data_IF_533234700406
#
_entry.id   IF_533234700406
#
_cell.length_a   1.000
_cell.length_b   1.000
_cell.length_c   1.000
_cell.angle_alpha   90.00
_cell.angle_beta   90.00
_cell.angle_gamma   90.00
#
_symmetry.space_group_name_H-M   'P 1'
#
loop_
_entity.id
_entity.type
_entity.pdbx_description
1 polymer ?
#
# COMPACT_ATOMS: atom_id res chain seq x y z
N UNK A 1 17.05 53.63 20.04
CA UNK A 1 16.23 53.89 18.76
C UNK A 1 14.58 53.99 19.82
N UNK A 2 14.20 55.32 19.61
CA UNK A 2 12.50 55.39 20.20
C UNK A 2 12.39 55.20 18.99
N UNK A 3 11.73 54.14 19.27
CA UNK A 3 10.14 53.57 18.11
C UNK A 3 8.96 55.23 18.38
N UNK A 4 8.82 55.75 17.55
CA UNK A 4 7.62 56.72 17.71
C UNK A 4 6.48 56.01 17.66
N UNK A 5 6.04 55.52 18.37
CA UNK A 5 4.53 54.73 18.12
C UNK A 5 3.60 55.72 18.11
N UNK A 6 3.53 56.48 16.57
CA UNK A 6 2.27 56.76 15.74
C UNK A 6 0.81 55.46 16.13
N UNK A 7 0.71 55.54 17.51
CA UNK A 7 -1.15 54.82 17.37
C UNK A 7 -1.64 55.51 16.94
N UNK A 8 -2.55 54.85 16.20
CA UNK A 8 -3.35 55.76 15.46
C UNK A 8 -3.45 56.26 13.88
N UNK A 9 -2.48 56.05 13.31
CA UNK A 9 -2.27 56.18 11.99
C UNK A 9 -2.43 55.32 11.25
N UNK A 10 -2.82 55.52 9.80
CA UNK A 10 -3.61 54.47 8.97
C UNK A 10 -2.46 53.31 8.94
N UNK A 11 -1.41 53.99 8.78
CA UNK A 11 -0.24 52.70 8.61
C UNK A 11 -0.18 51.58 9.86
N UNK A 12 -0.68 52.12 10.80
CA UNK A 12 -0.88 50.74 12.23
C UNK A 12 -1.85 49.87 11.57
N UNK A 13 -2.76 50.45 11.19
CA UNK A 13 -3.65 49.57 10.66
C UNK A 13 -3.16 48.51 9.51
N UNK A 14 -2.59 48.96 8.70
CA UNK A 14 -2.28 47.90 7.73
C UNK A 14 -1.18 47.46 8.18
N UNK A 15 -0.67 47.48 8.82
CA UNK A 15 0.64 46.84 9.49
C UNK A 15 -0.22 45.39 10.63
N UNK A 16 -0.88 45.45 10.73
CA UNK A 16 -1.79 44.69 11.82
C UNK A 16 -2.75 43.78 11.17
N UNK A 17 -3.29 44.36 9.85
CA UNK A 17 -3.95 43.82 8.95
C UNK A 17 -2.73 42.95 8.06
N UNK A 18 -2.05 43.38 7.59
CA UNK A 18 -0.66 42.54 7.34
C UNK A 18 -0.43 41.26 8.34
N UNK A 19 0.24 41.45 9.57
CA UNK A 19 0.28 40.85 10.51
C UNK A 19 -0.81 39.26 10.28
N UNK A 20 -1.96 40.01 10.11
CA UNK A 20 -3.35 38.92 10.41
C UNK A 20 -2.96 38.25 9.24
N UNK A 21 -2.67 38.72 8.10
CA UNK A 21 -2.91 37.99 6.98
C UNK A 21 -1.74 36.83 6.43
N UNK A 22 -0.64 37.55 7.10
CA UNK A 22 0.72 36.70 7.25
C UNK A 22 0.38 35.41 8.03
N UNK A 23 0.17 35.56 9.30
CA UNK A 23 -0.48 34.38 10.90
C UNK A 23 -1.46 33.00 9.84
N UNK A 24 -2.19 33.85 9.26
CA UNK A 24 -3.42 33.15 8.24
C UNK A 24 -2.61 32.23 7.00
N UNK A 25 -1.88 32.94 6.38
CA UNK A 25 -1.35 32.47 5.04
C UNK A 25 -0.31 30.97 5.81
N UNK A 26 0.82 31.57 6.99
CA UNK A 26 1.49 30.72 7.75
C UNK A 26 0.70 29.48 8.20
N UNK A 27 -0.04 29.71 8.76
CA UNK A 27 -1.38 28.68 9.29
C UNK A 27 -1.51 27.62 7.80
N UNK A 28 -2.24 28.43 7.11
CA UNK A 28 -2.38 27.30 5.95
C UNK A 28 -1.34 26.65 5.52
N UNK A 29 -0.54 27.50 5.01
CA UNK A 29 0.83 26.32 4.68
C UNK A 29 1.45 25.49 5.38
N UNK A 30 1.39 25.55 6.63
CA UNK A 30 1.82 24.27 8.01
C UNK A 30 0.61 23.36 7.83
N UNK A 31 -0.20 23.82 7.97
CA UNK A 31 -1.58 22.80 7.79
C UNK A 31 -1.73 21.38 6.39
N UNK A 32 -1.71 23.04 5.53
CA UNK A 32 -1.43 21.68 4.22
C UNK A 32 -0.57 20.99 4.02
N UNK A 33 0.77 21.63 4.69
CA UNK A 33 1.96 20.66 4.94
C UNK A 33 1.64 19.15 5.24
N UNK A 34 1.05 19.24 6.66
CA UNK A 34 0.78 18.00 7.62
C UNK A 34 -0.39 17.01 6.34
N UNK A 35 -1.98 18.16 5.81
CA UNK A 35 -2.30 17.92 5.71
C UNK A 35 -2.71 16.70 4.66
N UNK A 36 -1.70 17.75 3.13
CA UNK A 36 -1.48 16.84 2.26
C UNK A 36 -0.26 15.95 2.36
N UNK A 37 0.57 15.99 3.00
CA UNK A 37 1.86 14.96 3.30
C UNK A 37 0.97 13.63 3.74
N UNK A 38 0.02 13.82 4.73
CA UNK A 38 -0.62 12.56 5.75
C UNK A 38 -1.41 11.86 4.43
N UNK A 39 -1.85 12.38 3.50
CA UNK A 39 -2.87 11.54 2.84
C UNK A 39 -1.73 10.75 1.87
N UNK A 40 -1.82 9.08 1.66
CA UNK A 40 -1.31 8.26 0.81
C UNK A 40 -1.34 8.81 -0.70
N UNK A 41 -1.19 8.47 -1.78
CA UNK A 41 -1.40 8.49 -3.42
C UNK A 41 -2.74 8.05 -3.72
N UNK A 42 -2.38 6.61 -3.33
CA UNK A 42 -3.39 5.53 -2.81
C UNK A 42 -4.32 5.70 -2.50
N UNK A 43 -4.74 6.09 -1.85
CA UNK A 43 -5.93 6.09 -1.16
C UNK A 43 -6.80 7.46 -2.02
N UNK A 44 -6.07 8.50 -1.76
CA UNK A 44 -6.40 9.65 -3.09
C UNK A 44 -6.99 9.30 -4.46
N UNK A 45 -6.11 8.09 -5.18
CA UNK A 45 -6.46 7.24 -6.24
C UNK A 45 -8.18 6.76 -6.03
N UNK A 46 -7.80 6.12 -5.34
CA UNK A 46 -9.27 4.84 -4.92
C UNK A 46 -10.33 6.26 -4.78
N UNK A 47 -10.16 7.39 -3.64
CA UNK A 47 -11.16 7.93 -3.41
C UNK A 47 -11.64 8.77 -4.91
N UNK A 48 -10.71 9.32 -5.59
CA UNK A 48 -10.83 9.32 -7.22
C UNK A 48 -11.40 8.27 -7.87
N UNK A 49 -12.13 7.13 -7.64
CA UNK A 49 -12.41 6.28 -8.54
C UNK A 49 -13.73 5.80 -7.89
N UNK A 50 -13.76 5.61 -6.50
CA UNK A 50 -14.82 4.65 -5.79
C UNK A 50 -15.50 5.61 -5.06
N UNK A 51 -15.05 6.77 -4.37
CA UNK A 51 -15.32 8.10 -3.28
C UNK A 51 -16.87 8.41 -3.80
N UNK A 52 -17.62 9.11 -2.66
CA UNK A 52 -18.49 10.25 -2.91
C UNK A 52 -18.32 11.01 -4.49
N UNK A 53 -19.48 11.63 -5.00
CA UNK A 53 -19.20 12.38 -6.07
C UNK A 53 -18.71 13.70 -6.02
N UNK A 54 -18.38 14.24 -3.98
CA UNK A 54 -17.96 14.94 -4.03
C UNK A 54 -16.54 14.75 -3.64
N UNK A 55 -15.99 13.74 -2.94
CA UNK A 55 -14.93 13.01 -2.92
C UNK A 55 -14.29 13.02 -3.56
N UNK A 56 -14.60 12.06 -5.13
CA UNK A 56 -14.31 12.34 -6.28
C UNK A 56 -13.37 13.59 -7.10
N UNK A 57 -14.69 14.88 -7.11
CA UNK A 57 -14.21 15.83 -7.61
C UNK A 57 -13.04 16.50 -6.80
N UNK A 58 -12.69 16.08 -5.25
CA UNK A 58 -11.72 16.75 -4.15
C UNK A 58 -10.73 16.10 -4.75
N UNK A 59 -10.64 14.58 -4.83
CA UNK A 59 -9.08 14.20 -4.46
C UNK A 59 -8.69 14.29 -6.36
N UNK A 60 -9.61 14.60 -7.61
CA UNK A 60 -9.06 14.32 -8.86
C UNK A 60 -8.09 15.81 -8.69
N UNK A 61 -9.14 17.05 -7.93
CA UNK A 61 -7.79 18.19 -7.93
C UNK A 61 -6.61 18.46 -7.45
N UNK A 62 -6.87 17.75 -6.19
CA UNK A 62 -5.50 17.18 -5.50
C UNK A 62 -4.60 16.52 -6.28
N UNK A 63 -4.92 15.10 -6.61
CA UNK A 63 -3.92 14.17 -7.03
C UNK A 63 -2.67 14.68 -8.09
N UNK A 64 -2.78 15.61 -9.02
CA UNK A 64 -1.75 15.93 -9.52
C UNK A 64 -0.72 17.30 -9.05
N UNK A 65 -1.43 17.65 -8.10
CA UNK A 65 -0.53 18.20 -7.02
C UNK A 65 0.60 17.22 -5.94
N UNK A 66 0.06 16.73 -5.61
CA UNK A 66 0.07 15.73 -4.49
C UNK A 66 1.66 14.41 -5.43
N UNK A 67 0.98 14.61 -6.47
CA UNK A 67 2.16 13.36 -7.24
C UNK A 67 3.43 14.00 -7.08
N UNK A 68 4.21 15.05 -7.71
CA UNK A 68 5.22 15.60 -7.27
C UNK A 68 5.16 15.97 -5.65
N UNK A 69 5.69 15.11 -5.04
CA UNK A 69 5.20 15.45 -3.74
C UNK A 69 6.26 16.07 -3.03
N UNK A 70 7.79 15.99 -3.53
CA UNK A 70 8.92 16.71 -3.43
C UNK A 70 8.96 18.26 -3.50
N UNK A 71 8.73 18.48 -4.57
CA UNK A 71 8.11 19.96 -5.28
C UNK A 71 7.22 20.78 -3.99
N UNK A 72 5.51 19.99 -4.20
CA UNK A 72 5.07 20.83 -3.13
C UNK A 72 5.26 20.85 -1.98
N UNK A 73 6.17 19.47 -1.26
CA UNK A 73 6.77 19.94 0.19
C UNK A 73 7.63 20.91 -0.14
N UNK A 74 8.76 21.14 -0.55
CA UNK A 74 9.71 22.06 -1.09
C UNK A 74 9.06 23.76 -0.78
N UNK A 75 7.74 23.76 -1.80
CA UNK A 75 7.28 24.77 -1.82
C UNK A 75 6.51 25.63 -0.63
N UNK A 76 5.52 24.87 0.02
CA UNK A 76 5.02 24.55 1.12
C UNK A 76 5.85 24.85 2.14
N UNK A 77 6.92 24.55 2.95
CA UNK A 77 8.13 24.60 3.41
C UNK A 77 8.51 26.26 3.84
N UNK A 78 8.97 26.49 1.97
CA UNK A 78 9.59 27.81 1.84
C UNK A 78 8.94 28.51 2.15
N UNK A 79 7.52 28.49 1.52
CA UNK A 79 6.10 29.81 1.70
C UNK A 79 6.16 30.11 3.16
N UNK A 80 5.95 28.63 4.39
CA UNK A 80 5.63 28.74 5.76
C UNK A 80 6.82 29.03 6.21
N UNK A 81 8.00 29.31 6.43
CA UNK A 81 9.38 29.72 6.29
C UNK A 81 9.19 31.66 6.40
N UNK A 82 8.93 31.50 5.07
CA UNK A 82 8.88 33.13 4.76
C UNK A 82 8.18 33.96 5.45
N UNK A 83 6.77 33.55 5.94
CA UNK A 83 5.67 34.23 6.64
C UNK A 83 6.32 33.89 8.07
N UNK A 84 6.70 33.28 8.53
CA UNK A 84 7.44 33.18 9.94
C UNK A 84 7.99 34.16 9.97
N UNK A 85 8.93 33.86 9.19
CA UNK A 85 10.18 35.07 9.66
C UNK A 85 9.87 36.51 9.43
N UNK A 86 8.75 36.55 8.31
CA UNK A 86 8.13 38.31 7.66
C UNK A 86 7.65 38.81 8.97
N UNK A 87 7.07 37.57 10.06
CA UNK A 87 6.16 38.11 10.89
C UNK A 87 6.46 39.29 11.91
N UNK A 88 7.68 38.55 12.64
CA UNK A 88 8.55 39.40 14.10
C UNK A 88 9.13 40.39 13.05
N UNK A 89 9.61 40.85 11.90
CA UNK A 89 10.03 42.01 11.50
C UNK A 89 8.43 43.13 11.75
N UNK A 90 7.18 42.66 11.00
CA UNK A 90 6.79 43.55 11.02
C UNK A 90 6.12 43.83 12.21
N UNK A 91 6.30 43.02 13.18
CA UNK A 91 5.44 43.25 14.91
C UNK A 91 6.72 44.10 15.48
N UNK A 92 8.12 43.91 15.34
CA UNK A 92 9.13 44.83 15.86
C UNK A 92 9.10 46.56 15.76
N UNK A 93 8.27 46.82 14.56
CA UNK A 93 7.93 48.00 13.90
C UNK A 93 7.01 48.26 14.79
N UNK A 94 5.70 47.83 15.81
CA UNK A 94 4.79 47.89 16.13
C UNK A 94 5.15 47.92 17.82
N UNK A 95 6.11 47.18 18.34
CA UNK A 95 5.90 46.74 19.53
C UNK A 95 7.63 46.75 19.95
N UNK A 96 8.24 47.16 21.33
CA UNK A 96 9.39 46.87 21.83
C UNK A 96 10.24 45.48 21.10
N UNK A 97 11.17 45.44 21.01
CA UNK A 97 11.58 44.26 20.38
C UNK A 97 11.63 43.09 21.41
N UNK A 98 11.34 42.77 22.50
CA UNK A 98 11.77 41.91 23.17
C UNK A 98 10.12 41.38 23.15
N UNK A 99 8.72 42.23 23.34
CA UNK A 99 7.87 42.01 23.28
C UNK A 99 7.20 41.59 21.46
N UNK A 100 7.35 42.22 20.75
CA UNK A 100 8.01 41.40 19.00
C UNK A 100 8.21 39.73 19.04
N UNK A 101 9.03 39.71 19.62
CA UNK A 101 9.70 38.15 19.98
C UNK A 101 8.68 37.75 20.91
N UNK A 102 8.36 37.67 22.12
CA UNK A 102 7.29 37.42 22.79
C UNK A 102 6.12 37.19 21.85
N UNK A 103 5.20 38.23 21.28
CA UNK A 103 4.48 37.69 20.98
C UNK A 103 4.32 37.75 19.52
N UNK A 104 5.22 37.65 18.98
CA UNK A 104 5.33 36.75 17.50
C UNK A 104 5.25 35.26 17.53
N UNK A 105 6.27 35.08 18.49
CA UNK A 105 6.55 33.40 18.89
C UNK A 105 5.40 32.55 19.25
N UNK A 106 4.26 33.31 20.46
CA UNK A 106 3.30 32.30 21.01
C UNK A 106 1.74 32.94 19.30
N UNK A 107 1.99 33.64 18.54
CA UNK A 107 1.27 34.03 17.59
C UNK A 107 0.91 33.14 16.62
N UNK A 108 2.45 32.66 15.92
CA UNK A 108 3.03 31.86 14.86
C UNK A 108 2.83 30.50 15.60
N UNK A 109 3.04 29.70 16.84
CA UNK A 109 2.67 28.45 17.16
C UNK A 109 1.37 28.34 17.19
N UNK A 110 0.27 29.19 17.76
CA UNK A 110 -0.73 28.59 18.65
C UNK A 110 -1.62 28.88 17.13
N UNK A 111 -1.76 29.82 16.19
CA UNK A 111 -2.58 30.69 15.37
C UNK A 111 -1.71 30.03 13.63
N UNK A 112 -0.59 29.92 13.74
CA UNK A 112 0.00 29.50 12.80
C UNK A 112 0.57 28.13 11.99
N UNK A 113 0.64 27.39 13.40
CA UNK A 113 0.92 26.34 13.54
C UNK A 113 0.16 25.31 14.50
N UNK A 114 0.04 25.11 15.20
CA UNK A 114 -0.77 24.17 16.03
C UNK A 114 -2.35 23.74 15.85
N UNK A 115 -3.02 25.08 15.89
CA UNK A 115 -4.74 25.08 15.67
C UNK A 115 -4.87 24.42 13.86
N UNK A 116 -3.66 25.20 12.70
CA UNK A 116 -4.36 25.01 11.45
C UNK A 116 -3.50 23.23 10.70
N UNK A 117 -2.99 22.89 11.92
CA UNK A 117 -2.24 21.57 11.43
C UNK A 117 -3.16 20.15 12.02
N UNK A 118 -3.64 20.80 13.57
CA UNK A 118 -5.01 19.81 14.25
C UNK A 118 -6.00 19.93 13.06
N UNK A 119 -6.67 21.15 12.20
CA UNK A 119 -7.78 21.32 11.53
C UNK A 119 -7.74 20.63 10.32
N UNK A 120 -6.19 20.69 9.88
CA UNK A 120 -6.03 20.14 8.54
C UNK A 120 -5.10 18.61 8.92
N UNK A 121 -5.48 18.11 9.54
CA UNK A 121 -5.50 16.37 9.70
C UNK A 121 -6.56 15.82 9.90
N UNK A 122 -8.25 17.16 10.16
CA UNK A 122 -9.29 16.12 10.10
C UNK A 122 -9.72 15.99 9.05
N UNK A 123 -9.48 17.64 8.40
CA UNK A 123 -10.58 17.94 6.98
C UNK A 123 -9.28 18.25 5.94
N UNK A 124 -8.35 17.26 5.38
CA UNK A 124 -7.22 17.92 5.23
C UNK A 124 -7.68 17.78 3.74
N UNK A 125 -8.88 16.73 2.91
CA UNK A 125 -9.15 16.56 1.88
C UNK A 125 -9.97 17.49 1.44
N UNK A 126 -10.88 17.93 2.54
CA UNK A 126 -12.13 19.00 1.50
C UNK A 126 -11.68 20.69 2.04
N UNK A 127 -9.96 21.00 2.46
CA UNK A 127 -9.24 21.48 2.68
C UNK A 127 -8.57 21.87 1.35
N UNK A 128 -7.53 21.27 2.12
CA UNK A 128 -6.85 20.45 0.44
C UNK A 128 -7.35 20.92 -0.88
N UNK A 129 -8.94 20.31 -1.10
CA UNK A 129 -9.01 20.57 -2.38
C UNK A 129 -9.63 22.10 -2.63
N UNK A 130 -10.27 22.96 -1.59
CA UNK A 130 -10.41 24.09 -1.57
C UNK A 130 -9.55 24.80 -2.25
N UNK A 131 -8.54 24.82 -1.84
CA UNK A 131 -7.32 25.44 -1.45
C UNK A 131 -6.15 25.11 -2.70
N UNK A 132 -6.62 24.07 -3.27
CA UNK A 132 -6.05 23.34 -4.49
C UNK A 132 -5.65 24.01 -5.23
N UNK A 133 -6.43 25.48 -6.13
CA UNK A 133 -5.93 26.14 -6.99
C UNK A 133 -5.11 27.11 -6.65
N UNK A 134 -5.02 27.42 -5.46
CA UNK A 134 -4.42 28.51 -4.89
C UNK A 134 -2.89 27.91 -4.66
N UNK A 135 -2.62 26.71 -3.77
CA UNK A 135 -1.35 26.20 -4.19
C UNK A 135 -0.71 25.67 -5.34
N UNK A 136 -1.68 25.55 -6.41
CA UNK A 136 -0.93 25.26 -7.75
C UNK A 136 -0.30 26.29 -8.55
N UNK A 137 -0.84 27.63 -7.93
CA UNK A 137 -0.42 28.76 -8.40
C UNK A 137 0.72 29.40 -7.34
N UNK A 138 0.91 28.97 -6.13
CA UNK A 138 2.37 29.41 -5.86
C UNK A 138 3.57 28.31 -6.11
N UNK A 139 3.10 27.14 -6.28
CA UNK A 139 3.93 26.23 -6.84
C UNK A 139 4.63 26.64 -7.97
N UNK A 140 3.56 27.26 -9.16
CA UNK A 140 4.31 27.52 -10.06
C UNK A 140 5.09 28.95 -9.71
N UNK A 141 4.93 30.16 -8.66
CA UNK A 141 5.50 31.36 -8.47
C UNK A 141 6.98 30.60 -7.69
N UNK A 142 6.90 30.07 -7.18
CA UNK A 142 8.35 29.31 -6.36
C UNK A 142 8.61 28.00 -7.06
N UNK A 143 8.36 28.00 -8.32
CA UNK A 143 8.92 26.86 -9.32
C UNK A 143 10.14 27.21 -9.41
N UNK A 144 11.12 28.43 -9.83
CA UNK A 144 12.52 28.77 -10.35
C UNK A 144 13.35 28.50 -9.02
N UNK A 145 12.82 28.50 -8.10
CA UNK A 145 13.77 28.38 -6.42
C UNK A 145 13.58 26.87 -6.54
N UNK A 146 11.98 26.70 -5.89
CA UNK A 146 12.02 25.20 -5.04
C UNK A 146 12.16 24.44 -6.23
N UNK A 147 12.18 24.32 -7.34
CA UNK A 147 12.62 23.14 -8.46
C UNK A 147 14.00 22.83 -8.46
N UNK A 148 14.97 23.43 -8.09
CA UNK A 148 16.77 23.01 -8.13
C UNK A 148 16.45 22.58 -6.56
N UNK A 149 16.01 22.93 -5.47
CA UNK A 149 16.14 22.82 -4.49
C UNK A 149 15.45 21.20 -4.41
N UNK A 150 14.31 21.31 -4.80
CA UNK A 150 13.30 19.26 -4.96
C UNK A 150 14.32 18.62 -5.77
N UNK A 151 15.31 18.93 -7.11
CA UNK A 151 15.75 18.01 -7.37
C UNK A 151 16.98 17.58 -7.03
N UNK A 152 17.29 18.23 -6.06
CA UNK A 152 18.58 17.93 -4.97
C UNK A 152 18.74 16.98 -4.24
N UNK A 153 16.93 17.29 -3.47
CA UNK A 153 16.35 16.26 -2.94
C UNK A 153 16.06 14.92 -3.39
N UNK A 154 15.57 15.19 -4.48
CA UNK A 154 15.30 13.82 -5.49
C UNK A 154 17.03 12.64 -5.68
N UNK A 155 18.04 13.85 -5.79
CA UNK A 155 19.24 13.07 -6.23
C UNK A 155 19.97 12.96 -4.76
N UNK A 156 20.00 13.18 -3.75
CA UNK A 156 19.85 12.76 -2.61
C UNK A 156 19.54 11.79 -1.82
N UNK A 157 17.92 12.27 -2.15
CA UNK A 157 17.38 10.79 -1.42
C UNK A 157 16.86 9.47 -2.23
N UNK A 158 17.57 9.82 -3.58
CA UNK A 158 17.38 8.43 -4.83
C UNK A 158 15.92 8.47 -5.12
N UNK A 159 16.02 8.17 -6.45
CA UNK A 159 14.50 7.99 -6.89
C UNK A 159 13.29 6.82 -6.39
N UNK A 160 12.51 7.40 -5.38
CA UNK A 160 12.17 6.19 -4.91
C UNK A 160 10.75 6.28 -4.24
N UNK A 161 9.78 7.07 -5.11
CA UNK A 161 8.33 6.88 -4.21
C UNK A 161 6.96 6.74 -5.64
N UNK A 162 7.71 5.71 -6.72
CA UNK A 162 6.51 5.12 -7.09
C UNK A 162 5.86 3.83 -6.30
N UNK A 163 4.93 4.86 -5.78
CA UNK A 163 3.69 3.89 -5.06
C UNK A 163 3.45 2.59 -5.66
N UNK A 164 4.73 2.03 -5.75
CA UNK A 164 4.02 0.53 -5.67
C UNK A 164 3.95 0.05 -4.40
N UNK A 165 2.91 -0.34 -3.91
CA UNK A 165 2.46 -0.92 -2.74
C UNK A 165 3.21 -2.09 -3.16
N UNK A 166 4.01 -2.17 -1.70
CA UNK A 166 4.55 -3.43 -2.00
C UNK A 166 3.71 -4.71 -1.37
N UNK A 167 3.46 -5.77 -2.28
CA UNK A 167 2.79 -6.66 -1.84
C UNK A 167 2.21 -6.89 -0.02
N UNK A 168 3.38 -7.02 0.65
CA UNK A 168 3.60 -7.39 2.55
C UNK A 168 2.66 -5.51 2.71
N UNK A 169 2.74 -4.44 2.00
CA UNK A 169 1.82 -3.28 2.69
C UNK A 169 0.28 -3.93 1.79
N UNK A 170 -0.01 -4.14 1.25
CA UNK A 170 -1.26 -4.84 0.67
C UNK A 170 -1.96 -6.17 1.84
N UNK A 171 -1.23 -7.28 1.83
CA UNK A 171 -1.47 -7.73 2.88
C UNK A 171 -1.98 -7.42 4.46
N UNK A 172 -0.99 -6.04 4.92
CA UNK A 172 -1.26 -5.51 5.76
C UNK A 172 -2.57 -4.78 6.13
N UNK A 173 -2.64 -4.29 4.63
CA UNK A 173 -4.23 -3.41 5.09
C UNK A 173 -5.22 -4.20 4.64
N UNK A 174 -5.14 -5.28 4.07
CA UNK A 174 -6.21 -6.32 3.93
C UNK A 174 -6.65 -6.69 5.51
N UNK A 175 -5.37 -7.41 5.82
CA UNK A 175 -5.65 -8.32 7.29
C UNK A 175 -5.98 -6.78 8.32
N UNK A 176 -5.73 -5.27 8.36
CA UNK A 176 -6.46 -4.55 8.93
C UNK A 176 -7.97 -4.27 9.01
N UNK A 177 -8.16 -4.22 7.41
CA UNK A 177 -9.47 -4.26 6.81
C UNK A 177 -10.52 -5.36 7.35
N UNK A 178 -9.34 -6.51 7.49
CA UNK A 178 -10.37 -8.48 7.79
C UNK A 178 -10.55 -8.59 9.78
N UNK A 179 -9.21 -7.65 10.54
CA UNK A 179 -8.92 -8.16 12.00
C UNK A 179 -10.09 -6.94 12.64
N UNK A 180 -10.11 -5.81 12.39
CA UNK A 180 -10.80 -4.79 13.20
C UNK A 180 -12.21 -4.36 12.34
N UNK A 181 -12.73 -5.64 12.82
CA UNK A 181 -14.60 -5.91 13.07
C UNK A 181 -15.15 -5.19 14.24
N UNK A 182 -15.11 -3.73 13.74
CA UNK A 182 -16.08 -2.68 14.59
C UNK A 182 -15.89 -1.47 14.27
N UNK A 183 -14.87 -0.78 12.98
CA UNK A 183 -14.85 0.30 12.57
C UNK A 183 -14.94 0.91 10.93
N UNK A 184 -15.90 0.10 10.55
CA UNK A 184 -16.58 0.13 9.19
C UNK A 184 -15.93 -0.98 7.76
N UNK A 185 -14.94 -1.80 8.20
CA UNK A 185 -14.78 -2.67 7.38
C UNK A 185 -15.48 -3.12 6.44
N UNK A 186 -15.98 -3.19 5.16
CA UNK A 186 -17.12 -3.79 4.41
C UNK A 186 -16.21 -5.61 3.67
N UNK A 187 -15.97 -5.94 4.57
CA UNK A 187 -14.81 -7.33 3.60
C UNK A 187 -15.37 -8.36 5.00
N UNK A 188 -16.00 -9.56 4.80
CA UNK A 188 -16.24 -10.57 5.59
C UNK A 188 -14.75 -11.54 5.59
N UNK A 189 -15.02 -12.29 6.84
CA UNK A 189 -13.48 -13.25 7.12
C UNK A 189 -12.86 -14.03 6.20
N UNK A 190 -13.85 -14.37 5.41
CA UNK A 190 -13.86 -15.24 4.17
C UNK A 190 -13.40 -14.66 2.86
N UNK A 191 -13.52 -13.17 2.42
CA UNK A 191 -12.98 -12.65 1.09
C UNK A 191 -11.73 -12.19 1.85
N UNK A 192 -11.22 -11.95 3.06
CA UNK A 192 -10.20 -11.57 3.48
C UNK A 192 -9.38 -12.98 3.42
N UNK A 193 -9.84 -13.60 3.47
CA UNK A 193 -8.65 -15.03 3.73
C UNK A 193 -8.68 -15.32 2.28
N UNK A 194 -9.69 -15.66 1.47
CA UNK A 194 -9.41 -15.47 -0.09
C UNK A 194 -8.48 -14.59 -0.48
N UNK A 195 -8.48 -13.13 -0.21
CA UNK A 195 -7.66 -12.40 -1.18
C UNK A 195 -5.50 -12.46 -0.61
N UNK A 196 -6.01 -12.80 0.91
CA UNK A 196 -4.68 -13.21 1.33
C UNK A 196 -3.92 -14.15 0.73
N UNK A 197 -4.61 -15.38 0.90
CA UNK A 197 -4.40 -16.82 -0.32
C UNK A 197 -4.03 -16.65 -1.58
N UNK A 198 -4.52 -15.58 -2.20
CA UNK A 198 -4.39 -15.69 -3.72
C UNK A 198 -2.82 -14.47 -3.65
N UNK A 199 -2.60 -13.72 -2.87
CA UNK A 199 -1.77 -12.58 -2.73
C UNK A 199 -0.11 -13.60 -2.22
N UNK A 200 -0.62 -14.79 -1.38
CA UNK A 200 0.40 -15.61 -0.84
C UNK A 200 0.88 -16.62 -1.79
N UNK A 201 -0.02 -16.79 -2.55
CA UNK A 201 0.14 -18.72 -3.69
C UNK A 201 1.34 -17.46 -4.58
N UNK A 202 1.22 -16.36 -4.82
CA UNK A 202 2.27 -15.85 -6.22
C UNK A 202 3.03 -15.68 -5.66
N UNK A 203 3.75 -15.78 -4.14
CA UNK A 203 4.97 -16.03 -3.64
C UNK A 203 5.68 -17.91 -3.38
N UNK A 204 4.36 -18.53 -3.55
CA UNK A 204 4.45 -19.64 -2.89
C UNK A 204 5.50 -20.61 -3.92
N UNK A 205 6.43 -21.79 -3.28
CA UNK A 205 7.39 -22.50 -4.87
C UNK A 205 6.58 -23.35 -4.65
N UNK A 206 6.84 -24.29 -5.18
CA UNK A 206 5.80 -25.95 -5.59
C UNK A 206 6.59 -26.20 -4.13
N UNK A 207 7.79 -26.08 -3.77
CA UNK A 207 8.51 -26.46 -2.72
C UNK A 207 7.82 -26.66 -1.77
N UNK A 208 7.11 -25.11 -1.28
CA UNK A 208 6.63 -25.21 -0.10
C UNK A 208 5.21 -25.60 0.18
N UNK A 209 4.41 -26.62 -0.81
CA UNK A 209 3.08 -27.16 -1.00
C UNK A 209 3.15 -28.70 -1.55
N UNK A 210 4.76 -29.22 -1.89
CA UNK A 210 4.53 -30.35 -2.31
C UNK A 210 4.99 -31.08 -0.58
N UNK A 211 4.67 -32.61 -0.74
CA UNK A 211 4.95 -33.47 0.33
C UNK A 211 6.55 -34.24 0.08
N UNK A 212 7.09 -33.85 0.83
CA UNK A 212 8.82 -34.55 0.76
C UNK A 212 8.28 -35.94 0.27
N UNK A 213 9.43 -36.45 -0.74
CA UNK A 213 9.41 -37.85 -1.37
C UNK A 213 9.59 -38.93 0.05
N UNK A 214 10.30 -38.47 0.82
CA UNK A 214 9.90 -39.84 2.45
C UNK A 214 9.16 -39.90 2.69
N UNK A 215 8.41 -38.61 2.85
CA UNK A 215 6.68 -38.98 3.68
C UNK A 215 5.50 -39.87 2.31
N UNK A 216 6.28 -39.64 1.30
CA UNK A 216 4.94 -39.72 0.15
C UNK A 216 5.00 -41.60 0.08
N UNK A 217 3.97 -42.63 -0.20
CA UNK A 217 3.42 -43.32 -0.12
C UNK A 217 3.67 -43.62 -1.42
N UNK A 218 4.72 -44.63 -2.34
CA UNK A 218 4.93 -44.92 -3.49
C UNK A 218 4.90 -46.60 -3.50
N UNK A 219 4.62 -46.98 -4.79
CA UNK A 219 4.62 -48.36 -4.92
C UNK A 219 5.55 -48.83 -5.86
N UNK A 220 6.24 -50.35 -5.67
CA UNK A 220 7.21 -50.59 -6.98
C UNK A 220 6.73 -51.28 -8.26
N UNK A 221 7.03 -51.19 -9.39
CA UNK A 221 6.68 -51.80 -10.55
C UNK A 221 6.65 -52.75 -10.38
N UNK A 222 7.71 -53.40 -9.14
CA UNK A 222 7.84 -55.08 -9.05
C UNK A 222 7.04 -55.63 -8.36
N UNK A 223 6.48 -54.88 -7.86
CA UNK A 223 5.21 -55.60 -6.62
C UNK A 223 3.74 -56.18 -7.74
N UNK A 224 3.35 -57.15 -7.32
CA UNK A 224 2.77 -57.87 -7.74
C UNK A 224 0.96 -57.22 -6.99
N UNK A 225 0.12 -56.84 -8.19
CA UNK A 225 -0.85 -56.19 -7.56
C UNK A 225 -2.18 -56.98 -6.52
N UNK A 226 -1.52 -57.26 -5.83
CA UNK A 226 -2.23 -58.76 -5.09
C UNK A 226 -3.52 -57.69 -3.72
N UNK A 227 -4.25 -58.22 -3.38
CA UNK A 227 -5.38 -57.99 -2.15
C UNK A 227 -5.36 -56.55 -1.05
N UNK A 228 -3.72 -57.89 -0.67
CA UNK A 228 -3.27 -56.81 0.33
C UNK A 228 -2.30 -55.25 0.14
N UNK A 229 -1.70 -55.24 -1.37
CA UNK A 229 -1.20 -54.12 -1.36
C UNK A 229 -2.64 -53.19 -1.56
N UNK A 230 -3.91 -53.81 -2.07
CA UNK A 230 -4.77 -53.09 -2.72
C UNK A 230 -5.40 -52.80 -1.81
N UNK A 231 -5.83 -53.40 -0.62
CA UNK A 231 -6.50 -52.81 0.77
C UNK A 231 -5.34 -51.73 1.36
N UNK A 232 -3.92 -52.14 1.33
CA UNK A 232 -3.57 -51.00 1.87
C UNK A 232 -3.54 -49.09 1.26
N UNK A 233 -3.73 -49.60 -0.29
CA UNK A 233 -3.96 -48.53 -1.22
C UNK A 233 -5.08 -47.80 -0.84
N UNK A 234 -5.94 -48.93 -0.37
CA UNK A 234 -7.64 -48.15 -0.09
C UNK A 234 -7.13 -47.37 1.64
N UNK A 235 -7.05 -47.94 2.46
CA UNK A 235 -6.59 -47.30 3.68
C UNK A 235 -6.14 -46.44 3.41
N UNK A 236 -5.31 -46.05 2.98
CA UNK A 236 -4.38 -44.87 2.93
C UNK A 236 -5.19 -43.64 2.24
N UNK A 237 -6.42 -44.06 1.21
CA UNK A 237 -7.54 -43.19 0.75
C UNK A 237 -6.42 -42.25 -0.28
N UNK A 238 -5.52 -42.92 -1.24
CA UNK A 238 -4.99 -41.74 -1.69
C UNK A 238 -5.78 -41.98 -3.17
N UNK A 239 -6.01 -40.95 -3.97
CA UNK A 239 -6.36 -41.11 -5.40
C UNK A 239 -5.26 -41.34 -6.24
N UNK A 240 -4.17 -40.79 -6.15
CA UNK A 240 -2.89 -41.06 -7.17
C UNK A 240 -1.78 -41.19 -6.27
N UNK A 241 -1.44 -42.39 -6.63
CA UNK A 241 0.17 -43.55 -5.95
C UNK A 241 0.98 -43.15 -6.74
N UNK A 242 2.23 -42.45 -6.87
CA UNK A 242 3.30 -42.60 -7.47
C UNK A 242 4.01 -44.39 -7.76
N UNK A 243 4.47 -44.49 -8.80
CA UNK A 243 4.95 -45.67 -8.96
C UNK A 243 6.63 -45.63 -9.37
N UNK A 244 6.91 -46.34 -8.69
CA UNK A 244 9.14 -46.10 -8.86
C UNK A 244 9.47 -47.54 -9.47
N UNK A 245 10.58 -47.67 -9.92
CA UNK A 245 11.38 -48.39 -10.10
C UNK A 245 13.07 -48.39 -9.63
N UNK A 246 13.09 -49.44 -8.95
CA UNK A 246 14.45 -50.11 -7.91
C UNK A 246 14.78 -48.73 -6.70
N UNK A 247 14.58 -47.61 -6.95
CA UNK A 247 14.67 -46.27 -5.93
C UNK A 247 13.22 -45.43 -5.76
N UNK A 248 13.21 -45.33 -4.69
CA UNK A 248 11.92 -43.71 -4.77
C UNK A 248 11.87 -43.09 -4.98
N UNK A 249 13.48 -42.34 -5.22
CA UNK A 249 13.40 -40.88 -6.47
C UNK A 249 13.06 -41.43 -7.93
N UNK A 250 13.02 -42.52 -8.35
CA UNK A 250 12.80 -42.56 -9.64
C UNK A 250 11.35 -42.63 -9.53
N UNK A 251 10.49 -42.16 -9.95
CA UNK A 251 9.31 -42.09 -10.41
C UNK A 251 8.99 -42.64 -11.41
N UNK A 252 8.35 -43.51 -12.31
CA UNK A 252 7.94 -43.70 -13.45
C UNK A 252 6.63 -43.31 -13.94
N UNK A 253 5.60 -43.68 -13.16
CA UNK A 253 4.32 -43.49 -13.24
C UNK A 253 3.35 -43.00 -11.97
N UNK A 254 2.13 -42.53 -12.26
CA UNK A 254 1.35 -42.51 -11.38
C UNK A 254 -0.01 -43.06 -11.19
N UNK A 255 -0.53 -44.35 -10.29
CA UNK A 255 -1.78 -45.33 -10.18
C UNK A 255 -3.27 -44.45 -9.74
N UNK A 256 -3.91 -43.90 -10.60
CA UNK A 256 -5.16 -43.35 -10.34
C UNK A 256 -6.07 -44.61 -9.23
N UNK A 257 -6.56 -43.75 -8.45
CA UNK A 257 -6.86 -44.60 -7.39
C UNK A 257 -9.17 -44.99 -7.90
N UNK A 258 -9.58 -44.36 -8.81
CA UNK A 258 -10.48 -43.62 -9.36
C UNK A 258 -10.50 -44.61 -10.91
N UNK A 259 -10.81 -46.06 -10.70
CA UNK A 259 -11.47 -46.65 -11.46
C UNK A 259 -12.45 -47.45 -10.31
N UNK A 260 -13.26 -47.35 -10.34
CA UNK A 260 -14.64 -48.47 -9.25
C UNK A 260 -14.60 -49.32 -10.36
N UNK A 261 -13.76 -50.03 -11.41
CA UNK A 261 -13.62 -51.33 -11.87
C UNK A 261 -12.72 -52.26 -11.72
N UNK A 262 -12.43 -52.52 -10.52
CA UNK A 262 -11.82 -53.51 -9.48
C UNK A 262 -12.35 -54.95 -9.50
N UNK A 263 -13.84 -54.60 -9.77
CA UNK A 263 -14.59 -56.00 -9.77
C UNK A 263 -14.12 -57.59 -10.90
N UNK A 264 -13.52 -56.46 -12.34
CA UNK A 264 -12.92 -57.74 -13.06
C UNK A 264 -11.71 -57.91 -12.68
N UNK A 265 -10.81 -58.01 -11.61
CA UNK A 265 -9.22 -57.81 -11.50
C UNK A 265 -9.61 -59.04 -10.40
N UNK A 266 -10.30 -59.64 -9.81
CA UNK A 266 -10.60 -60.88 -9.17
C UNK A 266 -10.25 -61.82 -9.74
N UNK A 267 -10.69 -62.38 -10.93
CA UNK A 267 -10.11 -63.20 -11.59
C UNK A 267 -8.60 -64.03 -11.98
N UNK A 268 -7.51 -62.64 -12.06
CA UNK A 268 -6.65 -62.73 -12.08
C UNK A 268 -5.55 -62.54 -11.19
N UNK A 269 -4.78 -64.26 -11.47
CA UNK A 269 -4.11 -64.41 -9.97
C UNK A 269 -2.52 -63.57 -10.02
N UNK A 270 -2.05 -63.03 -11.25
CA UNK A 270 -0.92 -61.95 -11.64
C UNK A 270 -0.78 -61.46 -12.59
N UNK A 271 -0.98 -59.77 -12.10
CA UNK A 271 -0.82 -58.51 -13.00
C UNK A 271 0.29 -57.89 -12.39
N UNK A 272 1.65 -57.96 -13.75
CA UNK A 272 2.87 -57.12 -13.28
C UNK A 272 2.27 -55.59 -13.82
N UNK A 273 2.84 -54.65 -13.04
CA UNK A 273 2.34 -52.87 -13.35
C UNK A 273 2.90 -52.80 -14.45
N UNK A 274 3.84 -53.53 -15.06
CA UNK A 274 4.71 -52.77 -16.16
C UNK A 274 3.41 -52.66 -17.35
N UNK A 275 2.07 -53.47 -17.32
CA UNK A 275 1.46 -53.55 -18.08
C UNK A 275 -0.01 -52.34 -18.17
N UNK A 276 0.38 -51.88 -16.66
CA UNK A 276 -0.80 -50.98 -16.05
C UNK A 276 -0.51 -49.42 -16.46
N UNK A 277 1.19 -49.32 -16.37
CA UNK A 277 1.50 -48.00 -16.22
C UNK A 277 1.61 -47.64 -17.71
N UNK A 278 1.83 -48.40 -18.67
CA UNK A 278 1.70 -47.95 -20.57
C UNK A 278 0.24 -47.36 -21.05
N UNK A 279 -1.02 -48.15 -20.25
CA UNK A 279 -2.24 -48.16 -20.82
C UNK A 279 -2.53 -46.50 -19.96
N UNK A 280 -2.23 -46.52 -18.28
CA UNK A 280 -2.31 -44.40 -17.77
C UNK A 280 -1.75 -43.79 -18.65
N UNK A 281 -0.28 -44.16 -18.42
CA UNK A 281 0.23 -42.91 -19.89
C UNK A 281 -0.32 -42.53 -20.80
N UNK A 282 -0.77 -43.24 -21.57
CA UNK A 282 -1.94 -43.35 -22.87
C UNK A 282 -3.19 -42.30 -22.14
N UNK A 283 -3.39 -42.18 -21.18
CA UNK A 283 -4.72 -41.09 -21.01
C UNK A 283 -4.34 -39.83 -20.29
N UNK A 284 -3.28 -40.16 -19.46
CA UNK A 284 -2.12 -39.12 -18.66
C UNK A 284 -2.49 -37.98 -19.62
N UNK A 285 -1.45 -37.98 -20.83
CA UNK A 285 -0.97 -37.43 -22.19
C UNK A 285 -2.06 -36.44 -22.66
N UNK A 286 -3.69 -36.51 -22.60
CA UNK A 286 -4.45 -35.72 -22.99
C UNK A 286 -5.07 -34.52 -22.15
N UNK A 287 -4.83 -34.72 -20.64
CA UNK A 287 -5.11 -33.62 -20.03
C UNK A 287 -4.47 -32.61 -19.35
N UNK A 288 -3.27 -32.84 -19.69
CA UNK A 288 -1.91 -31.77 -19.39
C UNK A 288 -1.61 -30.91 -20.56
N UNK A 289 -2.64 -30.40 -20.80
CA UNK A 289 -2.74 -28.78 -21.69
C UNK A 289 -2.19 -27.78 -21.03
N UNK A 290 -0.72 -27.63 -20.66
CA UNK A 290 0.07 -26.67 -19.80
C UNK A 290 1.50 -26.95 -20.89
N UNK A 291 1.36 -26.08 -22.41
CA UNK A 291 2.49 -25.56 -22.53
C UNK A 291 3.34 -24.76 -21.02
N UNK A 292 4.16 -24.87 -20.79
CA UNK A 292 5.85 -24.11 -20.49
C UNK A 292 6.03 -23.35 -21.67
#
# INVERSE_FOLDING_TARGET
>A
MAVEYHCCELQFFIHIVIIALLVVFAGLMSGLTLGLMSMSLVDLEVLAKSGTPTDRKHAAKILPVVKKQHLLLCTLLMCNAAAMEALPIFLDTLVTAWGAILISVTLILLFGEIIPQAVCSRYGLAIGAAVAPAVRVLVWICSPIAYPISKLLDFLLGHGHVALFRRAELKTLVTLHGNEAGKGGELTHDETTIITGALELSEKKASDAMTPISETFAVDINAKLGRELMQIILDKGHSRVPVYYEQPTNIIGLILGADEDWSGFFWFPEVEFDQFVDSSLSAVFEFTGCRL
#
